data_IF_892341233628
#
_entry.id   IF_892341233628
#
_cell.length_a   1.000
_cell.length_b   1.000
_cell.length_c   1.000
_cell.angle_alpha   90.00
_cell.angle_beta   90.00
_cell.angle_gamma   90.00
#
_symmetry.space_group_name_H-M   'P 1'
#
loop_
_entity.id
_entity.type
_entity.pdbx_description
1 polymer ?
#
# COMPACT_ATOMS: atom_id res chain seq x y z
N UNK A 1 -14.50 6.60 -0.38
CA UNK A 1 -13.57 7.65 0.33
C UNK A 1 -12.18 7.92 -0.19
N UNK A 2 -12.27 8.99 0.20
CA UNK A 2 -10.62 9.82 -0.35
C UNK A 2 -9.59 10.22 0.48
N UNK A 3 -8.62 10.25 -0.46
CA UNK A 3 -6.95 10.76 0.09
C UNK A 3 -7.01 11.64 -0.15
N UNK A 4 -6.55 12.69 0.89
CA UNK A 4 -6.20 14.03 0.90
C UNK A 4 -4.61 14.35 0.06
N UNK A 5 -4.44 15.04 -0.82
CA UNK A 5 -3.49 15.22 -1.70
C UNK A 5 -2.68 16.78 -1.17
N UNK A 6 -1.98 17.65 -1.16
CA UNK A 6 -1.40 18.54 -0.74
C UNK A 6 -0.15 18.66 -1.91
N UNK A 7 -0.30 19.42 -2.95
CA UNK A 7 0.31 20.29 -3.33
C UNK A 7 1.14 21.47 -2.53
N UNK A 8 2.73 21.49 -2.29
CA UNK A 8 2.83 22.24 -1.36
C UNK A 8 3.71 23.58 -2.21
N UNK A 9 3.80 23.01 -3.65
CA UNK A 9 4.02 24.30 -4.37
C UNK A 9 3.82 25.16 -4.60
N UNK A 10 2.16 24.74 -4.54
CA UNK A 10 0.97 25.66 -5.38
C UNK A 10 0.33 26.06 -3.89
N UNK A 11 0.44 25.17 -2.99
CA UNK A 11 -0.14 25.66 -1.68
C UNK A 11 -2.02 24.71 -1.67
N UNK A 12 -2.01 23.88 -3.12
CA UNK A 12 -3.71 23.70 -3.60
C UNK A 12 -3.41 22.23 -2.71
N UNK A 13 -4.85 21.76 -2.52
CA UNK A 13 -5.53 20.83 -1.77
C UNK A 13 -6.57 19.69 -3.26
N UNK A 14 -5.97 18.40 -3.54
CA UNK A 14 -7.08 17.67 -4.37
C UNK A 14 -7.36 17.01 -3.52
N UNK A 15 -8.15 15.76 -4.13
CA UNK A 15 -8.44 14.64 -3.70
C UNK A 15 -8.16 13.58 -4.56
N UNK A 16 -7.78 12.52 -4.03
CA UNK A 16 -7.81 11.08 -4.77
C UNK A 16 -8.64 10.01 -3.88
N UNK A 17 -9.14 9.32 -5.02
CA UNK A 17 -9.86 8.22 -4.56
C UNK A 17 -9.31 7.27 -3.85
N UNK A 18 -9.27 6.49 -3.42
CA UNK A 18 -9.20 5.49 -3.04
C UNK A 18 -9.47 4.00 -4.37
N UNK A 19 -8.49 3.07 -4.01
CA UNK A 19 -8.85 1.72 -5.39
C UNK A 19 -10.16 1.22 -4.90
N UNK A 20 -11.08 0.74 -5.71
CA UNK A 20 -12.12 0.03 -5.56
C UNK A 20 -13.24 0.22 -4.15
N UNK A 21 -13.11 1.97 -4.12
CA UNK A 21 -13.45 2.14 -3.19
C UNK A 21 -13.54 1.24 -1.99
N UNK A 22 -12.78 0.90 -1.59
CA UNK A 22 -12.02 0.48 -0.25
C UNK A 22 -12.42 1.86 0.99
N UNK A 23 -12.63 1.43 2.41
CA UNK A 23 -12.58 2.18 4.02
C UNK A 23 -11.20 1.90 3.97
N UNK A 24 -10.83 3.47 4.74
CA UNK A 24 -9.43 3.27 5.10
C UNK A 24 -9.25 2.50 6.64
N UNK A 25 -10.28 2.31 7.36
CA UNK A 25 -10.23 1.68 8.19
C UNK A 25 -9.24 0.60 8.44
N UNK A 26 -8.88 0.05 7.80
CA UNK A 26 -8.07 -1.31 8.01
C UNK A 26 -6.82 -0.79 6.84
N UNK A 27 -6.72 -0.01 6.05
CA UNK A 27 -5.39 0.49 5.38
C UNK A 27 -5.00 1.76 5.93
N UNK A 28 -3.30 1.48 5.07
CA UNK A 28 -2.21 2.46 5.16
C UNK A 28 -1.28 2.63 4.04
N UNK A 29 -1.49 4.06 4.11
CA UNK A 29 -0.84 4.93 2.98
C UNK A 29 0.86 4.81 3.10
N UNK A 30 1.19 4.57 2.27
CA UNK A 30 2.91 4.60 2.26
C UNK A 30 3.75 5.67 0.67
N UNK A 31 4.29 5.73 0.24
CA UNK A 31 5.65 6.18 -0.77
C UNK A 31 6.61 4.82 -0.82
N UNK A 32 6.15 4.25 -1.85
CA UNK A 32 6.98 3.30 -2.29
C UNK A 32 7.56 3.51 -3.57
N UNK A 33 9.00 3.22 -3.91
CA UNK A 33 9.73 3.45 -5.28
C UNK A 33 9.24 4.56 -6.00
N UNK A 34 8.97 5.65 -5.26
CA UNK A 34 8.38 6.67 -5.96
C UNK A 34 6.25 6.63 -6.44
N UNK A 35 6.14 5.81 -5.95
CA UNK A 35 4.57 5.74 -6.12
C UNK A 35 3.44 5.64 -5.07
N UNK A 36 2.59 6.08 -4.72
CA UNK A 36 1.47 6.42 -3.63
C UNK A 36 1.24 5.16 -3.74
N UNK A 37 1.68 3.88 -2.69
CA UNK A 37 0.78 2.81 -2.33
C UNK A 37 -0.42 2.81 -1.46
N UNK A 38 -1.27 2.19 -1.41
CA UNK A 38 -2.74 1.66 -0.74
C UNK A 38 -2.52 0.24 -0.35
N UNK A 39 -2.02 -0.22 1.26
CA UNK A 39 -2.28 -1.10 1.33
C UNK A 39 -3.39 -2.13 2.20
N UNK A 40 -4.57 -2.41 1.71
CA UNK A 40 -5.26 -2.59 2.55
C UNK A 40 -5.62 -4.25 2.99
N UNK A 41 -6.17 -4.30 4.12
CA UNK A 41 -6.02 -5.39 4.81
C UNK A 41 -7.98 -6.04 4.29
N UNK A 42 -7.69 -7.04 3.65
CA UNK A 42 -8.76 -7.88 3.51
C UNK A 42 -9.47 -8.58 4.62
N UNK A 43 -9.91 -8.16 5.45
CA UNK A 43 -10.23 -9.06 6.50
C UNK A 43 -11.32 -10.20 5.88
N UNK A 44 -11.99 -9.89 5.61
CA UNK A 44 -12.93 -11.56 4.84
C UNK A 44 -12.32 -12.43 4.35
N UNK A 45 -11.06 -12.33 3.63
CA UNK A 45 -9.60 -13.08 2.85
C UNK A 45 -9.03 -13.45 3.54
N UNK A 46 -8.69 -13.04 5.14
CA UNK A 46 -7.65 -13.06 5.52
C UNK A 46 -6.14 -12.35 3.95
N UNK A 47 -6.39 -11.58 3.67
CA UNK A 47 -5.15 -11.49 2.62
C UNK A 47 -5.14 -9.59 2.85
N UNK A 48 -3.88 -9.59 2.84
CA UNK A 48 -3.07 -7.93 2.15
C UNK A 48 -2.78 -8.03 1.02
N UNK A 49 -3.75 -6.41 0.70
CA UNK A 49 -4.04 -6.10 -0.76
C UNK A 49 -2.48 -5.06 -0.75
N UNK A 50 -1.95 -4.48 -1.87
CA UNK A 50 -1.50 -3.71 -2.34
C UNK A 50 -1.55 -2.90 -3.05
N UNK A 51 -2.16 -1.77 -3.61
CA UNK A 51 -2.49 -0.76 -4.72
C UNK A 51 -1.15 -0.18 -4.62
N UNK A 52 -0.71 0.24 -6.05
CA UNK A 52 0.05 0.93 -6.41
C UNK A 52 -1.05 2.62 -7.60
N UNK A 53 -0.69 3.28 -7.44
CA UNK A 53 -1.42 4.45 -8.26
C UNK A 53 -0.54 4.49 -9.26
N UNK A 54 -1.05 4.64 -10.63
CA UNK A 54 0.17 4.16 -11.89
C UNK A 54 0.02 5.64 -12.44
N UNK A 55 -0.91 5.94 -12.77
CA UNK A 55 -1.28 7.18 -13.57
C UNK A 55 -2.03 8.02 -12.15
N UNK A 56 -1.63 8.81 -11.69
CA UNK A 56 -2.12 10.23 -11.30
C UNK A 56 -3.28 10.54 -11.51
N UNK A 57 -3.24 11.00 -12.56
CA UNK A 57 -4.40 12.23 -13.52
C UNK A 57 -5.68 11.53 -13.90
N UNK A 58 -5.70 10.23 -14.31
CA UNK A 58 -6.70 9.38 -14.47
C UNK A 58 -7.01 8.32 -13.03
N UNK A 59 -5.98 8.38 -11.90
CA UNK A 59 -6.42 7.61 -10.57
C UNK A 59 -6.36 6.14 -10.94
N UNK A 60 -5.50 5.75 -11.76
CA UNK A 60 -5.68 4.29 -12.15
C UNK A 60 -4.56 3.58 -10.83
N UNK A 61 -5.28 2.88 -10.12
CA UNK A 61 -4.60 1.76 -9.19
C UNK A 61 -4.72 0.59 -9.57
N UNK A 62 -3.43 0.25 -9.60
CA UNK A 62 -2.83 -1.36 -10.34
C UNK A 62 -3.01 -2.48 -8.52
N UNK A 63 -3.71 -3.20 -8.49
CA UNK A 63 -3.00 -4.32 -7.27
C UNK A 63 -1.76 -4.98 -8.05
N UNK A 64 -0.84 -5.13 -7.30
CA UNK A 64 0.50 -5.54 -7.54
C UNK A 64 1.06 -6.68 -6.31
N UNK A 65 0.51 -6.23 -5.37
CA UNK A 65 0.09 -7.44 -4.32
C UNK A 65 -0.75 -7.64 -3.70
N UNK A 66 -0.95 -8.73 -3.41
CA UNK A 66 -2.21 -9.90 -3.00
C UNK A 66 -1.72 -10.91 -1.96
N UNK A 67 -1.33 -11.12 -0.49
CA UNK A 67 -0.64 -11.49 0.24
C UNK A 67 -1.43 -12.43 1.17
N UNK A 68 -1.80 -14.00 1.60
CA UNK A 68 -2.34 -14.49 2.54
C UNK A 68 -1.50 -14.05 4.14
N UNK A 69 -2.17 -12.76 4.64
CA UNK A 69 -1.71 -12.84 6.32
C UNK A 69 -2.54 -13.30 7.30
N UNK A 70 -1.74 -13.92 8.22
CA UNK A 70 -2.67 -14.57 9.40
C UNK A 70 -3.22 -13.56 10.30
N UNK A 71 -4.45 -13.91 11.32
CA UNK A 71 -5.45 -13.01 11.34
C UNK A 71 -5.16 -12.39 12.49
N UNK A 72 -3.70 -12.51 13.20
CA UNK A 72 -3.35 -11.87 14.22
C UNK A 72 -2.28 -10.47 13.46
N UNK A 73 -2.14 -10.91 12.21
CA UNK A 73 -1.15 -9.38 11.50
C UNK A 73 -2.46 -8.20 11.32
N UNK A 74 -3.97 -8.21 11.34
CA UNK A 74 -4.94 -7.56 10.95
C UNK A 74 -4.55 -6.02 11.36
N UNK A 75 -3.96 -6.06 12.55
CA UNK A 75 -3.38 -4.68 12.98
C UNK A 75 -1.90 -4.60 12.46
N UNK A 76 -1.42 -4.11 11.89
CA UNK A 76 -0.16 -3.79 11.39
C UNK A 76 0.39 -2.02 11.04
N UNK A 77 1.98 -1.89 10.69
CA UNK A 77 2.90 -1.14 10.27
C UNK A 77 3.27 -1.20 9.16
N UNK A 78 3.48 -0.23 8.25
CA UNK A 78 4.15 -0.74 7.22
C UNK A 78 5.55 0.35 7.57
N UNK A 79 6.38 -0.86 7.25
CA UNK A 79 7.96 -0.09 8.23
C UNK A 79 8.84 0.43 6.73
N UNK A 80 8.64 0.35 5.77
CA UNK A 80 9.07 0.99 4.32
C UNK A 80 9.56 -0.66 3.50
N UNK A 81 10.44 0.18 2.39
CA UNK A 81 10.36 -0.50 1.23
C UNK A 81 12.08 -0.68 1.03
N UNK A 82 12.41 -2.52 0.66
CA UNK A 82 13.16 -2.78 0.76
C UNK A 82 14.12 -2.82 -0.88
N UNK A 83 14.57 -2.33 -1.84
CA UNK A 83 14.55 -2.42 -2.95
C UNK A 83 15.76 -3.57 -2.98
N UNK A 84 15.91 -4.47 -3.93
CA UNK A 84 16.29 -5.42 -4.51
C UNK A 84 17.46 -4.76 -5.57
N UNK A 85 19.25 -5.24 -5.09
CA UNK A 85 19.85 -4.68 -6.10
C UNK A 85 19.60 -5.12 -7.72
N UNK A 86 19.50 -4.37 -8.52
CA UNK A 86 19.27 -4.66 -9.72
C UNK A 86 17.65 -4.95 -10.31
N UNK A 87 16.62 -4.85 -10.13
CA UNK A 87 15.61 -5.12 -10.05
C UNK A 87 14.63 -3.81 -9.84
N UNK A 88 13.56 -3.81 -10.67
CA UNK A 88 12.58 -2.89 -10.57
C UNK A 88 11.60 -3.52 -9.63
N UNK A 89 11.99 -4.20 -8.63
CA UNK A 89 11.39 -4.77 -7.77
C UNK A 89 12.03 -4.35 -6.37
N UNK A 90 11.00 -5.04 -5.28
CA UNK A 90 11.54 -4.80 -3.81
C UNK A 90 10.63 -5.38 -2.55
N UNK A 91 10.99 -5.82 -1.78
CA UNK A 91 9.93 -6.22 -0.92
C UNK A 91 9.41 -4.93 0.59
N UNK A 92 8.15 -5.36 0.41
CA UNK A 92 7.57 -4.52 1.32
C UNK A 92 7.54 -5.25 2.85
N UNK A 93 8.23 -3.97 3.98
CA UNK A 93 8.36 -4.89 5.57
C UNK A 93 7.25 -4.19 6.31
N UNK A 94 6.78 -5.12 6.64
CA UNK A 94 5.27 -5.31 7.71
C UNK A 94 5.58 -5.72 8.84
N UNK A 95 4.98 -4.98 10.17
CA UNK A 95 5.31 -5.49 11.33
C UNK A 95 4.12 -5.62 12.16
N UNK A 96 3.36 -6.70 12.74
CA UNK A 96 2.16 -6.71 13.17
C UNK A 96 2.61 -6.04 14.93
N UNK A 97 1.75 -5.54 15.56
CA UNK A 97 1.24 -5.01 16.69
C UNK A 97 1.98 -6.00 17.68
N UNK A 98 1.65 -7.32 17.27
CA UNK A 98 2.69 -8.20 18.41
C UNK A 98 3.55 -8.69 18.50
N UNK A 99 4.15 -8.02 17.39
CA UNK A 99 6.20 -7.93 17.10
C UNK A 99 6.59 -9.21 15.99
N UNK A 100 5.38 -9.54 15.49
CA UNK A 100 6.07 -10.75 14.35
C UNK A 100 6.05 -9.64 13.36
N UNK A 101 7.37 -10.11 12.68
CA UNK A 101 7.99 -9.01 11.10
C UNK A 101 7.32 -9.74 10.18
N UNK A 102 6.84 -9.78 9.13
CA UNK A 102 6.43 -9.93 8.14
C UNK A 102 7.50 -9.88 6.73
N UNK A 103 7.79 -9.98 6.07
CA UNK A 103 8.36 -9.82 4.67
C UNK A 103 7.55 -10.41 3.57
N UNK A 104 6.92 -9.90 3.00
CA UNK A 104 6.21 -10.41 2.29
C UNK A 104 6.68 -9.89 0.33
N UNK A 105 6.63 -10.81 -0.50
CA UNK A 105 7.29 -11.36 -1.49
C UNK A 105 5.79 -11.24 -2.26
N UNK A 106 6.04 -10.68 -4.11
CA UNK A 106 7.21 -10.23 -5.07
C UNK A 106 6.40 -9.55 -6.06
N UNK A 107 7.15 -8.99 -6.30
CA UNK A 107 6.99 -7.98 -8.06
C UNK A 107 7.38 -8.88 -9.15
N UNK A 108 6.67 -8.93 -10.18
CA UNK A 108 7.15 -9.09 -11.87
C UNK A 108 6.14 -9.06 -12.79
N UNK A 109 6.20 -8.36 -13.69
CA UNK A 109 5.92 -7.11 -14.68
C UNK A 109 4.62 -7.08 -15.00
#
# INVERSE_FOLDING_TARGET
MTILEMNLENEEVTTLCCPNGYNIGFSHLAEINGHLCFVHNKTDADMLNAWMLKDRVSEVWCLEYSVEVPQSAYNYTILGYLPRNNESTGDILIQSLKGNLFCYMKLIP
#
